data_IF_070314398829
#
_entry.id   IF_070314398829
#
_cell.length_a   1.000
_cell.length_b   1.000
_cell.length_c   1.000
_cell.angle_alpha   90.00
_cell.angle_beta   90.00
_cell.angle_gamma   90.00
#
_symmetry.space_group_name_H-M   'P 1'
#
loop_
_entity.id
_entity.type
_entity.pdbx_description
1 polymer ?
#
# COMPACT_ATOMS: atom_id res chain seq x y z
N UNK A 1 3.16 -11.04 10.43
CA UNK A 1 3.69 -12.15 9.59
C UNK A 1 4.43 -13.28 10.27
N UNK A 2 4.93 -12.97 10.99
CA UNK A 2 6.21 -13.88 12.51
C UNK A 2 5.63 -15.39 12.62
N UNK A 3 4.13 -14.97 12.34
CA UNK A 3 3.46 -16.43 13.43
C UNK A 3 2.84 -17.12 12.22
N UNK A 4 2.76 -16.94 10.43
CA UNK A 4 2.66 -17.72 9.31
C UNK A 4 3.99 -18.42 8.65
N UNK A 5 4.87 -17.83 8.97
CA UNK A 5 5.72 -18.56 8.57
C UNK A 5 6.59 -19.96 9.24
N UNK A 6 7.06 -20.74 8.63
CA UNK A 6 7.46 -22.07 9.20
C UNK A 6 8.69 -21.69 10.47
N UNK A 7 8.51 -22.32 11.16
CA UNK A 7 9.77 -22.82 12.26
C UNK A 7 11.48 -22.66 11.50
N UNK A 8 12.04 -21.91 11.77
CA UNK A 8 13.31 -21.83 11.36
C UNK A 8 14.03 -20.61 10.31
N UNK A 9 12.92 -20.32 9.36
CA UNK A 9 13.02 -19.16 8.53
C UNK A 9 13.58 -18.06 8.90
N UNK A 10 15.12 -17.43 9.15
CA UNK A 10 15.09 -16.41 9.38
C UNK A 10 15.58 -15.05 8.87
N UNK A 11 16.04 -15.22 7.42
CA UNK A 11 16.08 -14.17 6.50
C UNK A 11 15.15 -13.51 5.73
N UNK A 12 15.15 -12.70 5.07
CA UNK A 12 14.11 -12.38 4.64
C UNK A 12 14.03 -12.67 3.02
N UNK A 13 14.99 -13.66 2.29
CA UNK A 13 15.02 -14.59 1.31
C UNK A 13 14.46 -15.32 1.55
N UNK A 14 14.20 -16.06 2.48
CA UNK A 14 13.42 -17.55 2.91
C UNK A 14 11.65 -17.29 3.01
N UNK A 15 11.99 -16.22 3.65
CA UNK A 15 10.73 -15.47 3.71
C UNK A 15 9.66 -15.06 2.31
N UNK A 16 10.39 -14.53 1.41
CA UNK A 16 9.94 -14.14 0.37
C UNK A 16 9.66 -14.92 -0.23
N UNK A 17 10.78 -16.19 -0.63
CA UNK A 17 10.85 -17.70 -1.10
C UNK A 17 9.45 -18.04 -0.78
N UNK A 18 9.66 -18.63 0.23
CA UNK A 18 8.03 -18.99 0.66
C UNK A 18 7.10 -18.25 0.89
N UNK A 19 6.98 -17.10 0.86
CA UNK A 19 5.35 -15.97 0.25
C UNK A 19 5.52 -16.31 -0.76
N UNK A 20 6.11 -16.51 -1.96
CA UNK A 20 5.75 -16.27 -3.05
C UNK A 20 5.25 -18.10 -3.77
N UNK A 21 5.29 -19.18 -2.93
CA UNK A 21 4.47 -20.23 -3.17
C UNK A 21 3.23 -20.26 -2.47
N UNK A 22 2.90 -19.16 -2.26
CA UNK A 22 1.45 -18.67 -1.94
C UNK A 22 0.36 -17.99 -2.43
N UNK A 23 1.21 -16.51 -2.59
CA UNK A 23 0.99 -15.58 -3.42
C UNK A 23 1.72 -15.64 -4.59
N UNK A 24 0.71 -14.16 -5.44
CA UNK A 24 1.26 -14.07 -7.27
C UNK A 24 1.84 -12.65 -6.91
N UNK A 25 1.32 -12.21 -5.95
CA UNK A 25 1.90 -10.81 -5.35
C UNK A 25 2.09 -9.67 -4.41
N UNK A 26 2.73 -9.20 -4.05
CA UNK A 26 3.56 -8.25 -2.84
C UNK A 26 3.31 -6.84 -2.55
N UNK A 27 2.80 -5.90 -1.72
CA UNK A 27 3.31 -4.95 -1.21
C UNK A 27 4.69 -4.81 -0.53
N UNK A 28 5.71 -4.14 -1.34
CA UNK A 28 6.92 -3.56 -0.25
C UNK A 28 6.63 -2.28 0.52
N UNK A 29 6.31 -2.59 1.87
CA UNK A 29 5.96 -1.35 2.79
C UNK A 29 7.35 -0.76 3.48
N UNK A 30 8.67 -1.46 3.25
CA UNK A 30 9.40 -0.83 3.81
C UNK A 30 10.53 -0.01 3.22
N UNK A 31 10.29 0.32 1.29
CA UNK A 31 10.52 1.41 1.29
C UNK A 31 10.11 2.62 1.60
N UNK A 32 8.92 3.01 2.23
CA UNK A 32 8.08 3.71 2.90
C UNK A 32 9.33 4.29 4.03
N UNK A 33 9.77 3.62 4.79
CA UNK A 33 10.81 4.13 5.96
C UNK A 33 12.16 4.55 5.20
N UNK A 34 12.50 4.00 4.21
CA UNK A 34 13.96 4.58 3.63
C UNK A 34 13.86 4.39 2.20
N UNK A 35 14.53 4.82 1.31
CA UNK A 35 14.98 4.76 -0.41
C UNK A 35 15.37 3.68 -0.05
N UNK A 36 15.03 2.58 -1.28
CA UNK A 36 15.36 1.18 -1.07
C UNK A 36 16.94 1.42 -2.38
N UNK A 37 17.88 0.53 -1.63
CA UNK A 37 19.12 0.04 -2.54
C UNK A 37 18.50 -0.45 -3.73
N UNK A 38 19.17 -0.12 -4.97
CA UNK A 38 19.07 -0.98 -5.96
C UNK A 38 19.24 -2.69 -6.16
N UNK A 39 20.18 -2.75 -5.42
CA UNK A 39 20.94 -4.38 -4.86
C UNK A 39 19.70 -4.74 -4.25
N UNK A 40 19.41 -4.30 -3.37
CA UNK A 40 18.20 -4.73 -2.88
C UNK A 40 16.85 -5.16 -3.52
N UNK A 41 16.34 -4.60 -4.30
CA UNK A 41 15.68 -4.49 -5.12
C UNK A 41 16.25 -5.56 -6.03
N UNK A 42 17.06 -5.97 -6.77
CA UNK A 42 17.57 -7.01 -7.78
C UNK A 42 17.39 -7.89 -7.27
N UNK A 43 17.81 -7.91 -5.35
CA UNK A 43 17.43 -9.33 -4.99
C UNK A 43 16.30 -10.09 -4.91
N UNK A 44 15.26 -8.66 -5.06
CA UNK A 44 13.62 -8.84 -4.44
C UNK A 44 13.28 -10.05 -6.34
N UNK A 45 13.70 -9.17 -7.21
CA UNK A 45 13.15 -9.68 -8.45
C UNK A 45 13.43 -10.86 -8.96
N UNK A 46 14.38 -11.26 -8.17
CA UNK A 46 15.91 -12.97 -8.47
C UNK A 46 15.02 -13.50 -7.24
N UNK A 47 13.98 -13.47 -6.53
CA UNK A 47 13.58 -14.21 -5.32
C UNK A 47 12.05 -14.71 -5.70
N UNK A 48 11.46 -13.89 -6.87
CA UNK A 48 10.00 -14.47 -7.08
C UNK A 48 10.54 -14.93 -8.36
N UNK A 49 9.07 -15.60 -8.44
CA UNK A 49 9.03 -16.26 -9.61
C UNK A 49 8.55 -15.79 -10.98
N UNK A 50 8.47 -16.00 -12.07
CA UNK A 50 8.25 -15.14 -13.36
C UNK A 50 6.54 -15.02 -13.01
N UNK A 51 5.80 -13.78 -13.55
CA UNK A 51 4.54 -13.60 -13.24
C UNK A 51 3.95 -13.18 -12.20
N UNK A 52 5.36 -13.13 -10.92
CA UNK A 52 5.10 -12.67 -9.68
C UNK A 52 4.73 -10.78 -9.94
N UNK A 53 3.86 -10.48 -9.22
CA UNK A 53 3.89 -8.90 -9.28
C UNK A 53 4.39 -8.45 -7.62
N UNK A 54 5.24 -7.24 -8.05
CA UNK A 54 5.58 -6.20 -6.99
C UNK A 54 4.83 -4.94 -6.63
N UNK A 55 4.20 -4.65 -6.02
CA UNK A 55 3.91 -3.07 -5.83
C UNK A 55 4.61 -2.44 -4.94
N UNK A 56 4.87 -1.34 -4.78
CA UNK A 56 6.14 -0.62 -4.01
C UNK A 56 5.38 0.65 -3.42
N UNK A 57 5.86 0.40 -2.02
CA UNK A 57 5.08 1.95 -1.55
C UNK A 57 6.48 2.99 -1.76
N UNK A 58 5.66 3.93 -1.53
CA UNK A 58 6.76 5.46 -2.50
C UNK A 58 7.26 5.36 -0.88
N UNK A 59 8.32 6.14 -0.99
CA UNK A 59 9.02 6.69 0.36
C UNK A 59 8.20 7.85 0.73
N UNK A 60 8.25 8.36 2.48
CA UNK A 60 7.22 9.26 3.23
C UNK A 60 7.39 10.57 2.80
N UNK A 61 8.80 10.88 2.54
CA UNK A 61 9.03 12.22 1.49
C UNK A 61 8.62 12.04 0.54
N UNK A 62 8.06 11.32 -0.63
CA UNK A 62 6.99 11.34 -1.66
C UNK A 62 5.66 11.84 -1.86
N UNK A 63 5.24 11.04 -0.68
CA UNK A 63 3.96 11.59 -0.30
C UNK A 63 3.65 12.82 0.88
N UNK A 64 4.38 13.45 0.89
CA UNK A 64 4.34 14.99 1.74
C UNK A 64 4.25 14.62 3.36
N UNK A 65 4.86 13.30 3.75
CA UNK A 65 5.01 12.72 5.40
C UNK A 65 6.24 13.33 5.42
N UNK A 66 6.27 13.72 6.77
CA UNK A 66 7.41 14.41 7.47
C UNK A 66 8.51 13.06 7.53
N UNK A 67 9.73 13.10 7.47
CA UNK A 67 10.87 12.42 7.88
C UNK A 67 12.25 12.63 8.09
N UNK A 68 12.40 11.80 8.70
CA UNK A 68 13.39 12.01 10.21
C UNK A 68 14.98 12.19 8.89
N UNK A 69 15.72 13.42 8.65
CA UNK A 69 16.86 13.39 8.29
C UNK A 69 18.07 12.35 7.99
N UNK A 70 18.05 11.56 9.16
CA UNK A 70 18.80 10.78 9.21
C UNK A 70 18.97 8.87 8.02
N UNK A 71 17.24 9.18 7.99
CA UNK A 71 17.02 8.12 6.92
C UNK A 71 17.31 8.86 5.14
N UNK A 72 17.93 9.61 4.89
CA UNK A 72 18.32 10.27 3.79
C UNK A 72 19.33 9.89 3.43
N UNK A 73 20.27 10.18 2.56
CA UNK A 73 21.44 9.36 1.43
C UNK A 73 21.96 10.24 2.18
N UNK A 74 23.61 10.46 2.43
CA UNK A 74 24.57 11.75 3.03
C UNK A 74 24.57 12.88 2.50
N UNK A 75 24.84 12.96 1.02
CA UNK A 75 24.46 13.99 0.05
C UNK A 75 22.98 14.59 0.05
N UNK A 76 21.90 13.98 0.19
CA UNK A 76 20.51 14.59 0.64
C UNK A 76 20.11 15.17 1.76
N UNK A 77 21.01 14.43 2.98
CA UNK A 77 20.94 15.14 4.30
C UNK A 77 21.68 16.37 4.44
N UNK A 78 22.70 16.55 3.74
CA UNK A 78 23.54 18.18 3.69
C UNK A 78 22.53 19.31 2.84
N UNK A 79 21.50 18.78 2.32
CA UNK A 79 20.67 19.75 1.55
C UNK A 79 19.39 19.58 2.11
N UNK A 80 18.59 19.02 3.15
CA UNK A 80 17.59 18.78 3.82
C UNK A 80 17.53 19.76 4.94
N UNK A 81 16.55 20.61 5.02
CA UNK A 81 16.15 21.67 6.07
C UNK A 81 15.54 21.10 7.09
N UNK A 82 16.03 20.38 8.12
CA UNK A 82 15.49 19.40 9.66
C UNK A 82 15.28 20.67 10.68
N UNK A 83 13.96 20.63 11.08
CA UNK A 83 13.64 20.52 12.22
C UNK A 83 14.84 21.10 13.75
N UNK A 84 14.26 21.40 14.61
CA UNK A 84 15.23 21.13 15.77
C UNK A 84 15.46 19.53 16.28
N UNK A 85 14.29 18.95 15.99
CA UNK A 85 14.03 17.75 16.33
C UNK A 85 14.49 16.22 14.88
N UNK A 86 15.22 16.72 14.02
CA UNK A 86 15.78 16.35 12.69
C UNK A 86 14.65 15.73 11.90
N UNK A 87 13.79 16.54 12.03
CA UNK A 87 12.42 15.99 10.77
C UNK A 87 12.75 17.00 9.78
N UNK A 88 12.68 16.46 8.42
CA UNK A 88 11.99 17.57 7.12
C UNK A 88 10.93 17.29 6.91
N UNK A 89 10.19 18.24 7.04
CA UNK A 89 8.47 18.75 6.50
C UNK A 89 9.02 19.42 6.11
N UNK A 90 7.86 19.46 4.70
CA UNK A 90 7.70 20.50 3.30
C UNK A 90 8.94 20.62 3.12
N UNK A 91 10.41 19.61 2.19
CA UNK A 91 11.72 19.88 1.80
C UNK A 91 11.04 20.88 0.24
N UNK A 92 12.37 21.49 0.07
CA UNK A 92 12.21 22.10 -1.31
C UNK A 92 12.23 21.44 -2.58
N UNK A 93 11.12 21.69 -3.24
CA UNK A 93 10.57 20.88 -4.61
C UNK A 93 11.63 20.17 -5.30
N UNK A 94 13.30 20.82 -5.39
CA UNK A 94 14.23 19.57 -6.27
C UNK A 94 14.68 19.11 -5.50
N UNK A 95 14.33 18.90 -4.06
CA UNK A 95 15.27 17.77 -3.28
C UNK A 95 14.55 16.48 -3.47
N UNK A 96 12.92 17.25 -3.41
CA UNK A 96 12.05 15.93 -3.62
C UNK A 96 12.15 15.56 -4.87
N UNK A 97 11.61 16.41 -5.94
CA UNK A 97 12.08 15.61 -6.93
C UNK A 97 12.88 14.86 -7.25
N UNK A 98 14.75 15.41 -6.56
CA UNK A 98 15.93 14.17 -7.01
C UNK A 98 15.39 12.97 -5.87
N UNK A 99 14.84 12.64 -4.59
CA UNK A 99 14.06 11.81 -3.75
C UNK A 99 13.41 10.64 -5.05
N UNK A 100 12.61 10.96 -6.03
CA UNK A 100 11.63 10.56 -7.18
C UNK A 100 12.30 10.35 -7.83
N UNK A 101 13.54 10.33 -8.19
CA UNK A 101 14.96 10.04 -9.27
C UNK A 101 15.36 8.88 -8.73
N UNK A 102 15.56 9.24 -7.35
CA UNK A 102 16.76 7.76 -6.70
C UNK A 102 15.62 6.75 -6.67
N UNK A 103 14.27 6.87 -6.18
CA UNK A 103 13.34 5.77 -5.82
C UNK A 103 13.07 5.25 -6.94
N UNK A 104 12.91 5.75 -8.45
CA UNK A 104 12.54 5.73 -9.93
C UNK A 104 14.16 4.88 -10.27
N UNK A 105 14.92 5.32 -9.91
CA UNK A 105 16.27 4.47 -10.42
C UNK A 105 16.03 3.21 -9.81
N UNK A 106 16.40 3.37 -8.21
CA UNK A 106 16.49 2.14 -7.63
C UNK A 106 14.95 0.94 -7.96
N UNK A 107 14.18 1.33 -8.69
CA UNK A 107 13.35 0.16 -8.96
C UNK A 107 13.59 -0.25 -10.83
N UNK A 108 14.42 -0.51 -11.00
CA UNK A 108 15.00 -0.36 -12.21
C UNK A 108 14.82 -1.86 -12.39
N UNK A 109 15.72 -3.15 -11.06
CA UNK A 109 15.53 -4.04 -11.65
C UNK A 109 14.26 -5.05 -11.86
N UNK A 110 13.53 -4.83 -10.56
CA UNK A 110 11.93 -5.17 -11.17
C UNK A 110 11.38 -4.47 -12.27
N UNK A 111 11.81 -3.44 -13.00
CA UNK A 111 11.02 -2.72 -14.37
C UNK A 111 11.67 -3.89 -15.50
N UNK A 112 12.87 -3.82 -15.68
CA UNK A 112 13.33 -5.20 -15.94
C UNK A 112 13.07 -6.27 -16.14
N UNK A 113 12.99 -6.51 -14.56
CA UNK A 113 12.11 -8.27 -14.78
C UNK A 113 10.48 -8.13 -14.90
N UNK A 114 9.86 -7.13 -15.42
CA UNK A 114 8.63 -7.78 -15.48
C UNK A 114 7.59 -7.42 -14.68
N UNK A 115 8.04 -7.09 -13.37
CA UNK A 115 8.05 -7.67 -11.95
C UNK A 115 7.28 -6.54 -11.05
N UNK A 116 7.33 -5.30 -11.60
CA UNK A 116 7.10 -3.83 -11.06
C UNK A 116 5.55 -3.82 -11.39
N UNK A 117 4.65 -3.65 -10.66
CA UNK A 117 3.21 -3.79 -10.49
C UNK A 117 2.55 -2.08 -10.76
N UNK A 118 3.18 -1.12 -9.73
CA UNK A 118 2.90 -0.22 -9.20
C UNK A 118 3.56 0.58 -8.11
N UNK A 119 3.48 1.88 -8.20
CA UNK A 119 4.04 2.79 -6.87
C UNK A 119 2.70 2.87 -5.98
N UNK A 120 2.84 3.09 -4.58
CA UNK A 120 1.62 3.17 -3.96
C UNK A 120 1.81 4.80 -3.41
N UNK A 121 1.60 5.57 -3.72
CA UNK A 121 1.36 6.67 -3.29
C UNK A 121 0.17 6.99 -2.01
N UNK A 122 0.43 6.65 -0.47
CA UNK A 122 -0.21 6.76 0.43
C UNK A 122 0.04 7.74 1.13
N UNK A 123 -1.20 8.86 0.77
CA UNK A 123 -1.52 10.24 1.43
C UNK A 123 -1.48 10.45 3.07
N UNK A 124 -0.62 11.32 3.92
CA UNK A 124 -1.27 11.62 5.32
C UNK A 124 -2.76 11.39 5.30
N UNK A 125 -3.31 11.83 6.74
CA UNK A 125 -4.55 12.47 6.68
C UNK A 125 -5.06 13.75 6.68
N UNK A 126 -3.46 14.73 6.88
CA UNK A 126 -3.89 15.56 6.58
C UNK A 126 -3.92 16.64 5.61
N UNK A 127 -3.54 15.96 4.33
CA UNK A 127 -3.61 16.00 2.84
C UNK A 127 -5.10 16.11 2.65
N UNK A 128 -6.13 17.09 2.36
CA UNK A 128 -7.44 17.28 2.18
C UNK A 128 -7.34 17.66 0.49
N UNK A 129 -8.97 17.08 -0.23
CA UNK A 129 -9.35 17.72 -1.39
C UNK A 129 -9.24 18.94 -1.65
N UNK A 130 -8.12 19.87 -2.06
CA UNK A 130 -7.73 20.92 -2.31
C UNK A 130 -7.11 21.22 -3.69
N UNK A 131 -6.95 22.34 -4.56
CA UNK A 131 -6.10 22.86 -5.66
C UNK A 131 -5.11 22.47 -5.52
N UNK A 132 -4.22 22.90 -4.68
CA UNK A 132 -2.98 22.45 -4.84
C UNK A 132 -2.63 20.81 -3.97
N UNK A 133 -3.31 19.94 -3.81
CA UNK A 133 -3.43 18.88 -3.74
C UNK A 133 -3.33 17.50 -5.16
N UNK A 134 -4.51 18.35 -5.60
CA UNK A 134 -4.50 18.14 -7.12
C UNK A 134 -3.10 18.23 -8.11
N UNK A 135 -3.04 19.79 -8.29
CA UNK A 135 -1.60 20.11 -8.57
C UNK A 135 -0.57 19.27 -8.27
N UNK A 136 -0.05 18.89 -6.89
CA UNK A 136 1.11 17.81 -6.38
C UNK A 136 0.47 16.18 -6.93
N UNK A 137 -0.54 16.27 -7.15
CA UNK A 137 -0.76 14.48 -7.89
C UNK A 137 -0.41 14.94 -9.38
N UNK A 138 -0.26 15.62 -9.90
CA UNK A 138 -0.21 15.96 -12.07
C UNK A 138 1.71 16.07 -11.43
N UNK A 139 1.64 16.75 -10.63
CA UNK A 139 3.37 16.84 -10.40
C UNK A 139 4.22 15.56 -9.96
N UNK A 140 3.27 14.84 -9.31
CA UNK A 140 4.07 13.44 -8.55
C UNK A 140 4.33 12.39 -9.59
N UNK A 141 2.40 12.30 -10.27
CA UNK A 141 2.75 11.69 -11.60
C UNK A 141 4.08 11.65 -12.47
N UNK A 142 3.98 12.77 -12.91
CA UNK A 142 5.59 13.14 -13.81
C UNK A 142 6.58 12.66 -13.34
N UNK A 143 6.97 12.94 -12.02
CA UNK A 143 7.91 12.11 -11.09
C UNK A 143 8.56 11.10 -11.64
N UNK A 144 7.17 10.21 -11.66
CA UNK A 144 6.93 8.60 -11.69
C UNK A 144 7.65 8.18 -13.04
N UNK A 145 7.75 9.01 -14.10
CA UNK A 145 8.71 9.03 -15.69
C UNK A 145 7.89 7.68 -15.77
N UNK A 146 6.32 7.29 -16.08
CA UNK A 146 5.31 6.47 -16.98
C UNK A 146 5.44 5.09 -15.72
N UNK A 147 6.02 4.93 -14.59
CA UNK A 147 5.43 3.84 -13.58
C UNK A 147 3.80 4.14 -13.21
N UNK A 148 3.19 2.93 -12.82
CA UNK A 148 2.03 3.29 -12.74
C UNK A 148 1.50 3.71 -11.55
N UNK A 149 0.75 4.46 -11.10
CA UNK A 149 0.73 5.33 -9.74
C UNK A 149 -0.80 5.01 -9.45
N UNK A 150 -0.72 4.21 -8.04
CA UNK A 150 -1.55 4.24 -6.99
C UNK A 150 -2.10 4.71 -5.75
N UNK A 151 -3.11 5.79 -6.27
CA UNK A 151 -3.43 6.43 -4.81
C UNK A 151 -4.33 6.33 -3.70
N UNK A 152 -3.45 6.33 -2.41
CA UNK A 152 -4.56 5.99 -1.26
C UNK A 152 -4.69 7.23 -0.60
N UNK A 153 -6.07 7.67 -0.51
CA UNK A 153 -6.49 9.11 0.28
C UNK A 153 -6.63 8.65 2.11
N UNK A 154 -6.29 9.68 2.74
CA UNK A 154 -6.88 9.13 3.96
C UNK A 154 -7.22 10.24 4.81
N UNK A 155 -8.24 10.96 4.30
CA UNK A 155 -9.17 12.06 4.81
C UNK A 155 -10.48 11.95 3.57
N UNK A 156 -11.31 12.18 4.73
CA UNK A 156 -13.00 11.90 4.06
C UNK A 156 -13.09 13.15 3.18
N UNK A 157 -12.62 14.13 3.03
CA UNK A 157 -12.93 15.07 2.10
C UNK A 157 -12.59 14.68 0.24
N UNK A 158 -11.81 13.67 0.35
CA UNK A 158 -11.33 13.12 -1.16
C UNK A 158 -12.97 12.17 -1.72
N UNK A 159 -13.25 11.47 -0.62
CA UNK A 159 -14.82 10.29 -1.13
C UNK A 159 -15.81 11.11 -0.49
N UNK A 160 -15.75 12.06 0.02
CA UNK A 160 -17.32 12.56 0.60
C UNK A 160 -18.11 12.86 -0.88
N UNK A 161 -19.49 12.95 -0.51
CA UNK A 161 -20.51 13.17 -1.54
C UNK A 161 -20.30 14.54 -2.67
N UNK A 162 -19.83 15.41 -2.04
CA UNK A 162 -19.48 16.65 -2.84
C UNK A 162 -18.01 16.69 -3.43
N UNK A 163 -17.11 15.38 -3.54
CA UNK A 163 -15.74 15.51 -4.22
C UNK A 163 -15.41 14.53 -5.18
N UNK A 164 -15.95 12.92 -4.38
CA UNK A 164 -15.69 11.70 -5.18
C UNK A 164 -15.88 11.61 -6.73
N UNK A 165 -17.20 12.25 -7.35
CA UNK A 165 -17.43 12.12 -8.77
C UNK A 165 -16.22 12.95 -9.29
N UNK A 166 -15.73 14.34 -9.08
CA UNK A 166 -14.52 15.20 -9.20
C UNK A 166 -13.29 14.38 -8.94
N UNK A 167 -12.53 14.17 -7.75
CA UNK A 167 -11.63 13.16 -8.01
C UNK A 167 -11.52 11.83 -8.47
N UNK A 168 -13.22 11.14 -8.82
CA UNK A 168 -12.46 10.16 -9.41
C UNK A 168 -12.19 10.13 -10.82
N UNK A 169 -12.67 11.26 -11.42
CA UNK A 169 -12.59 11.63 -12.71
C UNK A 169 -11.26 12.25 -12.93
N UNK A 170 -10.63 12.81 -12.25
CA UNK A 170 -9.48 13.01 -11.78
C UNK A 170 -8.36 12.51 -11.89
N UNK A 171 -8.22 11.07 -10.99
CA UNK A 171 -7.29 9.97 -11.35
C UNK A 171 -7.19 9.04 -12.91
N UNK A 172 -8.64 9.47 -13.13
CA UNK A 172 -8.81 8.82 -14.62
C UNK A 172 -8.28 9.32 -15.68
N UNK A 173 -8.04 10.62 -15.62
CA UNK A 173 -7.20 11.36 -16.30
C UNK A 173 -6.03 11.89 -16.76
N UNK A 174 -5.79 11.53 -14.94
CA UNK A 174 -4.38 11.42 -14.55
C UNK A 174 -3.65 9.90 -14.81
N UNK A 175 -4.30 9.14 -15.31
CA UNK A 175 -3.91 7.67 -15.77
C UNK A 175 -3.66 7.13 -14.31
N UNK A 176 -4.33 7.45 -13.10
CA UNK A 176 -3.49 7.02 -11.66
C UNK A 176 -4.66 6.07 -10.97
N UNK A 177 -5.01 5.51 -10.73
CA UNK A 177 -5.36 3.80 -9.52
C UNK A 177 -6.01 4.68 -8.63
N UNK A 178 -7.23 4.66 -8.35
CA UNK A 178 -7.66 4.84 -7.36
C UNK A 178 -7.67 3.83 -6.37
N UNK A 179 -6.87 3.79 -4.85
CA UNK A 179 -6.96 2.56 -4.20
C UNK A 179 -8.27 2.74 -3.31
N UNK A 180 -9.14 1.61 -3.32
CA UNK A 180 -10.36 1.17 -3.06
C UNK A 180 -10.20 0.63 -1.46
N UNK A 181 -10.49 1.61 -0.19
CA UNK A 181 -9.77 1.35 1.12
C UNK A 181 -11.30 0.40 1.90
N UNK A 182 -10.96 -0.72 2.40
CA UNK A 182 -11.66 -1.27 3.57
C UNK A 182 -11.09 -0.48 5.38
N UNK A 183 -11.42 0.11 5.58
CA UNK A 183 -11.28 1.03 6.91
C UNK A 183 -12.77 0.86 8.17
N UNK A 184 -12.78 1.46 9.41
CA UNK A 184 -13.68 1.25 10.28
C UNK A 184 -14.62 2.45 9.48
N UNK A 185 -15.89 1.73 9.68
CA UNK A 185 -16.87 3.24 9.00
C UNK A 185 -17.42 3.71 9.96
N UNK A 186 -17.13 4.61 10.29
CA UNK A 186 -16.58 5.83 11.35
C UNK A 186 -17.06 6.82 10.64
N UNK A 187 -17.99 8.84 11.03
CA UNK A 187 -17.77 9.49 10.75
C UNK A 187 -16.29 10.55 10.93
N UNK A 188 -14.84 9.60 11.51
CA UNK A 188 -13.67 10.56 11.70
C UNK A 188 -13.07 11.25 10.06
N UNK A 189 -12.59 11.97 10.51
CA UNK A 189 -11.72 12.86 9.41
C UNK A 189 -10.89 12.33 9.00
N UNK A 190 -10.40 11.53 9.42
CA UNK A 190 -8.87 10.70 8.64
C UNK A 190 -9.23 9.28 8.07
N UNK A 191 -10.81 8.91 7.90
CA UNK A 191 -11.52 8.03 7.62
C UNK A 191 -11.89 8.04 6.65
N UNK A 192 -11.32 7.59 5.31
CA UNK A 192 -11.88 7.45 3.90
C UNK A 192 -13.05 6.23 3.82
N UNK A 193 -14.42 7.15 3.11
CA UNK A 193 -15.61 6.69 2.83
C UNK A 193 -15.00 5.20 1.51
N UNK A 194 -15.23 3.85 2.14
CA UNK A 194 -15.00 2.84 1.05
C UNK A 194 -16.09 3.15 -0.68
N UNK A 195 -15.36 3.65 -1.27
CA UNK A 195 -15.81 3.87 -2.53
C UNK A 195 -15.32 3.10 -3.67
N UNK A 196 -15.99 2.23 -4.08
CA UNK A 196 -15.66 0.67 -5.28
C UNK A 196 -15.71 1.68 -6.87
N UNK A 197 -14.52 2.04 -7.45
CA UNK A 197 -14.44 2.93 -8.37
C UNK A 197 -12.90 2.12 -9.24
N UNK A 198 -12.94 1.76 -10.48
CA UNK A 198 -12.02 1.89 -12.03
C UNK A 198 -11.91 3.38 -12.19
N UNK A 199 -10.32 3.75 -11.93
CA UNK A 199 -10.01 5.09 -12.69
C UNK A 199 -8.76 4.55 -13.71
N UNK A 200 -8.43 2.94 -13.95
CA UNK A 200 -7.47 2.69 -14.53
C UNK A 200 -7.97 1.34 -14.80
N UNK A 201 -7.01 0.70 -15.84
CA UNK A 201 -7.34 -0.86 -16.13
C UNK A 201 -7.24 -1.92 -14.74
N UNK A 202 -6.58 -1.36 -13.69
CA UNK A 202 -6.23 -1.94 -12.71
C UNK A 202 -7.02 -1.41 -11.48
N UNK A 203 -7.67 -2.82 -10.92
CA UNK A 203 -8.31 -2.69 -9.65
C UNK A 203 -7.27 -2.88 -8.50
N UNK A 204 -7.16 -1.87 -6.92
CA UNK A 204 -6.38 -1.73 -6.54
C UNK A 204 -7.21 -1.55 -4.62
N UNK A 205 -7.00 -2.77 -4.23
CA UNK A 205 -8.41 -2.73 -2.61
C UNK A 205 -6.86 -2.74 -1.52
N UNK A 206 -7.29 -2.52 -0.30
CA UNK A 206 -6.48 -2.33 0.68
C UNK A 206 -7.38 -2.61 1.94
N UNK A 207 -7.40 -3.85 2.63
CA UNK A 207 -8.38 -4.14 3.80
C UNK A 207 -6.76 -3.85 5.15
N UNK A 208 -7.48 -3.09 5.88
CA UNK A 208 -6.52 -2.27 6.54
C UNK A 208 -7.97 -2.81 7.97
N UNK A 209 -8.34 -3.54 8.08
CA UNK A 209 -9.25 -3.73 9.37
C UNK A 209 -10.47 -2.71 9.83
N UNK A 210 -11.36 -3.15 10.35
CA UNK A 210 -12.41 -2.67 10.78
C UNK A 210 -12.63 -2.05 12.04
N UNK A 211 -11.18 -2.21 12.71
CA UNK A 211 -10.96 -1.95 14.04
C UNK A 211 -10.97 -0.33 14.55
N UNK A 212 -12.28 -0.42 15.22
CA UNK A 212 -13.06 1.60 15.35
C UNK A 212 -11.83 2.22 16.81
N UNK A 213 -11.97 0.80 17.16
CA UNK A 213 -11.37 1.24 18.76
C UNK A 213 -9.75 1.55 18.81
N UNK A 214 -9.26 1.21 17.82
CA UNK A 214 -7.64 1.32 18.01
C UNK A 214 -7.36 2.02 17.31
N UNK A 215 -8.12 2.61 15.83
CA UNK A 215 -7.71 3.38 14.85
C UNK A 215 -7.43 5.08 15.26
N UNK A 216 -7.99 5.59 16.21
CA UNK A 216 -7.65 6.69 16.42
C UNK A 216 -6.99 6.94 18.10
N UNK A 217 -6.34 5.59 18.33
CA UNK A 217 -5.69 6.22 19.68
C UNK A 217 -4.41 6.52 20.02
N UNK A 218 -4.41 7.60 20.33
CA UNK A 218 -2.58 8.28 20.77
C UNK A 218 -1.57 7.29 20.91
N UNK A 219 -0.25 7.08 20.20
CA UNK A 219 0.40 6.34 21.07
C UNK A 219 0.39 4.62 20.36
N UNK A 220 0.00 4.12 19.50
CA UNK A 220 -0.42 3.03 19.26
C UNK A 220 0.15 2.83 17.90
N UNK A 221 1.04 2.23 18.05
CA UNK A 221 1.85 1.85 16.82
C UNK A 221 0.90 1.09 15.31
N UNK A 222 1.13 0.85 14.43
CA UNK A 222 0.53 0.61 12.72
C UNK A 222 -0.12 -0.76 13.14
N UNK A 223 0.58 -1.64 13.89
CA UNK A 223 0.20 -3.32 14.01
C UNK A 223 -0.94 -3.17 14.92
N UNK A 224 -0.62 -2.42 16.07
CA UNK A 224 -2.13 -1.99 16.87
C UNK A 224 -3.79 -1.44 16.48
N UNK A 225 -3.18 -0.44 15.46
CA UNK A 225 -4.50 -0.15 14.15
C UNK A 225 -4.71 -1.12 13.45
N UNK A 226 -4.08 -1.91 13.17
CA UNK A 226 -4.57 -2.54 12.05
C UNK A 226 -4.63 -4.17 12.58
N UNK A 227 -4.78 -4.06 13.67
CA UNK A 227 -4.75 -5.47 14.63
C UNK A 227 -6.73 -6.00 14.34
N UNK A 228 -6.97 -6.73 13.37
CA UNK A 228 -8.28 -7.04 13.23
C UNK A 228 -8.14 -8.25 11.82
N UNK A 229 -8.99 -9.30 12.65
CA UNK A 229 -8.91 -10.36 11.74
C UNK A 229 -10.57 -10.30 11.76
N UNK A 230 -10.43 -9.99 9.94
CA UNK A 230 -11.95 -10.37 9.26
C UNK A 230 -12.86 -11.68 9.30
N UNK A 231 -13.89 -11.74 9.57
CA UNK A 231 -14.64 -13.14 9.42
C UNK A 231 -14.77 -13.15 8.56
N UNK A 232 -15.39 -14.44 7.86
CA UNK A 232 -15.81 -15.10 6.84
C UNK A 232 -17.12 -13.78 5.68
N UNK A 233 -17.75 -14.11 7.21
CA UNK A 233 -19.19 -13.01 6.36
C UNK A 233 -18.59 -11.83 6.19
N UNK A 234 -17.48 -10.74 6.72
CA UNK A 234 -17.23 -9.76 5.96
C UNK A 234 -16.23 -9.68 4.79
N UNK A 235 -15.87 -11.11 4.62
CA UNK A 235 -14.95 -11.31 3.18
C UNK A 235 -15.62 -11.39 2.28
N UNK A 236 -16.81 -12.13 2.57
CA UNK A 236 -17.97 -12.10 1.87
C UNK A 236 -18.76 -10.84 0.97
N UNK A 237 -18.98 -9.86 1.85
CA UNK A 237 -18.99 -8.45 1.50
C UNK A 237 -18.22 -8.61 0.67
N UNK A 238 -17.22 -8.57 -0.05
CA UNK A 238 -16.20 -8.30 -0.86
C UNK A 238 -16.22 -8.94 -2.21
N UNK A 239 -17.08 -10.18 -2.30
CA UNK A 239 -16.96 -11.31 -3.56
C UNK A 239 -17.83 -10.30 -4.54
N UNK A 240 -18.76 -10.27 -4.71
CA UNK A 240 -19.70 -8.92 -5.49
C UNK A 240 -18.77 -8.45 -6.36
N UNK A 241 -18.46 -6.84 -5.25
CA UNK A 241 -17.24 -5.82 -5.55
C UNK A 241 -16.03 -6.29 -6.03
N UNK A 242 -15.42 -7.43 -5.77
CA UNK A 242 -14.47 -7.69 -6.73
C UNK A 242 -14.50 -8.62 -7.88
N UNK A 243 -15.40 -8.81 -8.19
CA UNK A 243 -16.63 -9.61 -9.26
C UNK A 243 -16.77 -8.40 -10.74
N UNK A 244 -17.38 -7.54 -10.05
CA UNK A 244 -17.44 -6.07 -10.53
C UNK A 244 -16.37 -5.59 -10.93
N UNK A 245 -15.48 -5.34 -10.17
CA UNK A 245 -14.34 -5.17 -10.80
C UNK A 245 -13.39 -5.83 -11.50
N UNK A 246 -13.35 -7.08 -11.60
CA UNK A 246 -12.47 -7.76 -12.55
C UNK A 246 -13.57 -7.83 -13.57
N UNK A 247 -14.54 -8.13 -14.10
CA UNK A 247 -15.33 -7.76 -15.04
C UNK A 247 -14.75 -6.72 -16.05
N UNK A 248 -14.18 -5.61 -15.43
CA UNK A 248 -14.18 -3.97 -16.13
C UNK A 248 -12.32 -4.00 -15.80
N UNK A 249 -11.73 -4.54 -15.49
CA UNK A 249 -10.19 -4.63 -14.92
C UNK A 249 -9.62 -5.47 -15.66
N UNK A 250 -7.89 -4.88 -16.13
CA UNK A 250 -7.18 -5.94 -16.70
C UNK A 250 -6.87 -7.04 -15.79
N UNK A 251 -6.69 -6.69 -14.46
CA UNK A 251 -6.00 -7.29 -13.30
C UNK A 251 -6.51 -6.46 -11.90
N UNK A 252 -7.18 -7.14 -11.04
CA UNK A 252 -7.63 -6.74 -9.66
C UNK A 252 -6.71 -7.62 -8.67
N UNK A 253 -5.78 -6.24 -7.24
CA UNK A 253 -5.24 -6.42 -6.88
C UNK A 253 -5.90 -6.85 -5.09
N UNK A 254 -5.70 -7.56 -4.52
CA UNK A 254 -6.22 -7.38 -2.94
C UNK A 254 -5.27 -7.29 -1.69
N UNK A 255 -5.09 -6.59 -1.43
CA UNK A 255 -3.94 -5.97 -0.22
C UNK A 255 -4.12 -5.88 1.22
N UNK A 256 -4.07 -7.50 2.02
CA UNK A 256 -4.39 -7.50 3.50
C UNK A 256 -3.24 -6.38 4.07
N UNK A 257 -3.79 -5.47 4.56
CA UNK A 257 -2.75 -4.30 5.59
C UNK A 257 -3.18 -4.95 7.32
N UNK A 258 -4.11 -5.88 7.29
CA UNK A 258 -4.66 -6.47 9.07
C UNK A 258 -3.06 -6.73 9.70
N UNK A 259 -2.22 -6.07 10.04
CA UNK A 259 -0.80 -6.86 10.31
C UNK A 259 -1.15 -7.46 11.83
N UNK A 260 -1.76 -7.68 12.45
CA UNK A 260 -1.66 -7.93 13.66
C UNK A 260 -1.81 -9.40 13.78
N UNK A 261 -2.16 -10.18 14.85
CA UNK A 261 -2.10 -11.82 15.09
C UNK A 261 -3.27 -12.10 16.29
N UNK A 262 -3.75 -13.54 16.10
CA UNK A 262 -4.91 -13.69 17.23
C UNK A 262 -4.47 -15.05 17.35
N UNK A 263 -5.19 -15.19 18.37
CA UNK A 263 -4.68 -16.60 19.16
C UNK A 263 -6.10 -17.77 18.58
N UNK A 264 -4.96 -19.06 18.44
CA UNK A 264 -5.69 -20.06 17.66
C UNK A 264 -4.92 -21.61 18.27
N UNK A 265 -5.66 -22.02 18.50
CA UNK A 265 -5.50 -23.16 20.16
C UNK A 265 -4.65 -23.81 18.71
N UNK A 266 -5.02 -24.33 17.71
CA UNK A 266 -4.42 -25.26 16.62
C UNK A 266 -3.30 -24.89 16.18
N UNK A 267 -2.93 -23.85 15.83
CA UNK A 267 -2.20 -23.22 15.43
C UNK A 267 -0.54 -23.62 15.94
N UNK A 268 0.71 -24.16 15.46
CA UNK A 268 1.86 -24.89 15.90
C UNK A 268 2.40 -23.52 17.24
N UNK A 269 2.29 -22.44 17.17
CA UNK A 269 2.82 -21.56 17.75
C UNK A 269 1.37 -20.63 18.97
N UNK A 270 0.05 -21.38 18.49
CA UNK A 270 -1.12 -20.74 19.54
C UNK A 270 -1.64 -19.34 18.90
N UNK A 271 -0.63 -18.87 17.82
CA UNK A 271 -1.22 -17.89 17.48
C UNK A 271 -1.19 -18.01 15.76
N UNK A 272 -2.45 -17.31 14.98
CA UNK A 272 -2.05 -17.03 13.66
C UNK A 272 -1.53 -15.38 12.99
N UNK A 273 -1.29 -15.40 11.90
CA UNK A 273 -0.84 -13.94 11.34
C UNK A 273 -2.74 -13.65 10.74
N UNK A 274 -2.88 -12.54 10.89
CA UNK A 274 -4.28 -11.96 10.59
C UNK A 274 -4.28 -12.13 8.88
N UNK A 275 -3.53 -10.86 8.77
CA UNK A 275 -3.54 -11.08 6.86
C UNK A 275 -3.14 -11.86 6.26
N UNK A 276 -2.16 -12.89 5.78
CA UNK A 276 -1.98 -13.98 4.86
C UNK A 276 -3.43 -15.21 5.32
N UNK A 277 -3.87 -15.14 6.96
CA UNK A 277 -5.17 -16.06 6.91
C UNK A 277 -6.17 -15.70 6.27
N UNK A 278 -6.54 -14.36 6.17
CA UNK A 278 -7.89 -13.58 6.11
C UNK A 278 -7.38 -13.77 4.17
N UNK A 279 -6.29 -13.38 4.04
CA UNK A 279 -5.83 -13.60 2.00
C UNK A 279 -6.25 -14.99 1.50
N UNK A 280 -5.63 -16.03 2.39
CA UNK A 280 -6.52 -17.56 1.86
C UNK A 280 -7.74 -17.57 2.28
N UNK A 281 -8.49 -16.92 3.10
CA UNK A 281 -9.71 -17.26 3.14
C UNK A 281 -10.82 -16.88 2.19
N UNK A 282 -10.17 -15.05 1.11
CA UNK A 282 -10.63 -14.69 0.83
C UNK A 282 -10.94 -15.37 -0.34
N UNK A 283 -9.43 -15.72 -0.91
CA UNK A 283 -8.99 -16.71 -2.06
C UNK A 283 -9.78 -17.79 -2.02
N UNK A 284 -10.08 -18.58 -1.08
CA UNK A 284 -10.89 -19.64 -0.97
C UNK A 284 -12.11 -19.27 -1.59
N UNK A 285 -12.78 -18.57 -0.68
CA UNK A 285 -14.47 -17.68 -0.68
C UNK A 285 -14.90 -17.52 -2.32
N UNK A 286 -13.75 -16.77 -2.96
CA UNK A 286 -13.66 -16.38 -4.46
C UNK A 286 -14.08 -17.58 -5.64
N UNK A 287 -12.89 -18.49 -4.72
CA UNK A 287 -13.02 -19.90 -5.62
C UNK A 287 -14.16 -20.86 -5.59
N UNK A 288 -14.86 -21.39 -4.40
CA UNK A 288 -15.98 -21.78 -4.40
C UNK A 288 -16.94 -21.05 -5.00
N UNK A 289 -16.95 -19.34 -5.77
CA UNK A 289 -17.91 -18.70 -6.06
C UNK A 289 -17.49 -19.02 -7.89
N UNK A 290 -16.69 -19.74 -8.00
CA UNK A 290 -15.62 -19.82 -9.49
C UNK A 290 -14.98 -18.46 -10.37
N UNK A 291 -15.16 -17.38 -9.16
CA UNK A 291 -13.76 -16.11 -9.70
C UNK A 291 -12.60 -16.80 -9.94
N UNK A 292 -12.23 -16.88 -11.03
CA UNK A 292 -10.46 -16.80 -11.14
C UNK A 292 -9.47 -15.77 -10.50
N UNK A 293 -8.40 -16.64 -9.47
CA UNK A 293 -8.02 -16.00 -8.55
C UNK A 293 -6.47 -16.91 -8.35
#
# INVERSE_FOLDING_TARGET
MKYWYPPGMRSGEERLRYYAQHFDTVEANSTYYRLPEESIVANWAERVPDGFVMHVKAFGMMTRHPVKAEVLPPDLRALAPADERGRVDRPPRELRAEVFARFHAALEPLRMAGKLGGILLQFPSYIVCKPYSFEYLEWAKEQLRGDHMLVEFRHRSWMDEDNRERVLAFLEELGATHVIVDAPKTEAKNLVPTVVALTSSMGYVRLHGRNAKTWNVRGKSAAERFDYLYSEDELREWTEPLEELAEAAEEVYVMFNNNGRSPEADAPKGWISQAPTNALMLRQILQEQGTPV
#
